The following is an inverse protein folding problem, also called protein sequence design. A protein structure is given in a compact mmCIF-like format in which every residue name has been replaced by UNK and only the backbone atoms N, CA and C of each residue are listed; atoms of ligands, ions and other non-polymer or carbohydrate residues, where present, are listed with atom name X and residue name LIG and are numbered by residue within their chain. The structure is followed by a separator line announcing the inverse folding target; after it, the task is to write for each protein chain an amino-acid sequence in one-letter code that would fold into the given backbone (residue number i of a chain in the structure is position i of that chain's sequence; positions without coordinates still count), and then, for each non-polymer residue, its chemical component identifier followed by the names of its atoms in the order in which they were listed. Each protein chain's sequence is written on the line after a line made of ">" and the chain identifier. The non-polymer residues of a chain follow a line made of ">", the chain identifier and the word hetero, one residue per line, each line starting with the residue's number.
data_IF_288514834865
#
_entry.id   IF_288514834865
#
_cell.length_a   1.000
_cell.length_b   1.000
_cell.length_c   1.000
_cell.angle_alpha   90.00
_cell.angle_beta   90.00
_cell.angle_gamma   90.00
#
_symmetry.space_group_name_H-M   'P 1'
#
loop_
_entity.id
_entity.type
_entity.pdbx_description
1 polymer ?
#
# COMPACT_ATOMS: atom_id res chain seq x y z
N UNK A 1 26.43 -10.74 -24.89
CA UNK A 1 25.41 -9.53 -23.84
C UNK A 1 26.15 -9.39 -22.89
N UNK A 2 26.62 -7.99 -22.49
CA UNK A 2 27.15 -7.35 -21.04
C UNK A 2 25.71 -6.53 -20.35
N UNK A 3 25.23 -7.25 -19.51
CA UNK A 3 24.08 -7.43 -18.57
C UNK A 3 24.93 -6.41 -17.48
N UNK A 4 24.62 -4.84 -17.39
CA UNK A 4 24.91 -3.45 -16.60
C UNK A 4 24.16 -3.78 -15.73
N UNK A 5 23.81 -3.61 -14.59
CA UNK A 5 22.93 -3.41 -13.20
C UNK A 5 22.67 -2.43 -12.89
N UNK A 6 22.28 -1.45 -13.18
CA UNK A 6 22.38 -0.22 -12.42
C UNK A 6 21.55 -0.33 -10.96
N UNK A 7 22.28 0.86 -10.54
CA UNK A 7 21.62 0.55 -8.98
C UNK A 7 20.14 1.29 -8.56
N UNK A 8 18.91 1.02 -8.33
CA UNK A 8 17.77 1.48 -7.59
C UNK A 8 18.31 2.34 -6.95
N UNK A 9 18.25 3.34 -6.87
CA UNK A 9 18.49 4.64 -5.56
C UNK A 9 16.96 4.52 -4.84
N UNK A 10 15.76 4.02 -5.10
CA UNK A 10 14.57 4.07 -4.11
C UNK A 10 14.10 2.37 -3.94
N UNK A 11 14.87 1.06 -3.14
CA UNK A 11 13.97 0.34 -3.94
C UNK A 11 12.72 -0.14 -3.44
N UNK A 12 12.07 -0.16 -3.46
CA UNK A 12 10.41 -1.22 -2.96
C UNK A 12 10.99 -2.21 -2.10
N UNK A 13 10.29 -1.65 -0.60
CA UNK A 13 10.32 -2.80 0.29
C UNK A 13 9.34 -3.66 0.50
N UNK A 14 8.99 -4.57 0.35
CA UNK A 14 7.78 -5.56 0.20
C UNK A 14 7.66 -5.60 1.82
N UNK A 15 6.10 -5.34 2.18
CA UNK A 15 5.90 -5.42 3.65
C UNK A 15 4.54 -6.88 3.13
N UNK A 16 4.43 -7.63 4.08
CA UNK A 16 3.17 -8.68 3.99
C UNK A 16 2.20 -8.15 5.72
N UNK A 17 1.07 -8.14 5.07
CA UNK A 17 -0.19 -7.66 6.22
C UNK A 17 -0.94 -8.93 6.78
N UNK A 18 -1.09 -9.29 7.79
CA UNK A 18 -2.41 -10.06 8.36
C UNK A 18 -3.59 -9.14 8.45
N UNK A 19 -4.48 -9.12 7.61
CA UNK A 19 -5.89 -8.45 7.13
C UNK A 19 -6.72 -9.44 7.94
N UNK A 20 -7.89 -9.27 8.79
CA UNK A 20 -9.16 -9.94 8.45
C UNK A 20 -9.71 -10.33 6.82
N UNK A 21 -10.08 -11.20 6.58
CA UNK A 21 -10.80 -11.37 4.95
C UNK A 21 -12.08 -10.05 4.55
N UNK A 22 -12.68 -10.28 5.44
CA UNK A 22 -13.77 -8.94 5.26
C UNK A 22 -13.22 -7.76 4.54
N UNK A 23 -11.69 -7.65 5.67
CA UNK A 23 -11.06 -6.40 4.67
C UNK A 23 -10.40 -6.19 3.56
N UNK A 24 -10.00 -7.67 3.64
CA UNK A 24 -9.61 -8.08 2.38
C UNK A 24 -10.35 -7.86 1.01
N UNK A 25 -11.57 -8.11 1.22
CA UNK A 25 -12.50 -8.13 0.41
C UNK A 25 -13.07 -7.07 -0.10
N UNK A 26 -13.44 -5.79 1.27
CA UNK A 26 -13.34 -4.17 0.55
C UNK A 26 -11.86 -3.81 -0.47
N UNK A 27 -11.01 -3.74 0.35
CA UNK A 27 -9.79 -3.23 -0.46
C UNK A 27 -10.12 -3.99 -1.53
N UNK A 28 -10.01 -5.00 -2.05
CA UNK A 28 -10.62 -5.50 -3.34
C UNK A 28 -11.49 -4.69 -4.50
N UNK A 29 -12.87 -4.71 -3.87
CA UNK A 29 -14.25 -4.09 -4.01
C UNK A 29 -13.63 -2.88 -4.25
N UNK A 30 -12.73 -2.46 -4.12
CA UNK A 30 -12.50 -0.45 -3.91
C UNK A 30 -11.43 -0.49 -5.08
N UNK A 31 -9.95 -1.17 -5.23
CA UNK A 31 -9.93 -1.42 -5.84
C UNK A 31 -9.75 -1.72 -7.78
N UNK A 32 -11.15 -2.36 -8.01
CA UNK A 32 -11.53 -2.62 -8.88
C UNK A 32 -12.70 -1.53 -9.44
N UNK A 33 -13.30 -1.04 -8.61
CA UNK A 33 -13.82 -0.02 -8.98
C UNK A 33 -13.27 0.99 -9.38
N UNK A 34 -12.25 0.79 -9.22
CA UNK A 34 -11.12 2.20 -9.94
C UNK A 34 -9.93 1.67 -10.32
N UNK A 35 -9.92 0.82 -11.16
CA UNK A 35 -9.41 0.36 -11.81
C UNK A 35 -7.77 0.23 -11.35
N UNK A 36 -7.62 0.27 -9.87
CA UNK A 36 -6.53 -0.30 -9.37
C UNK A 36 -6.21 -1.52 -8.52
N UNK A 37 -4.44 -1.46 -8.74
CA UNK A 37 -3.83 -2.35 -7.98
C UNK A 37 -3.98 -2.52 -6.56
N UNK A 38 -4.34 -3.56 -5.79
CA UNK A 38 -4.53 -3.52 -4.53
C UNK A 38 -3.15 -2.97 -3.68
N UNK A 39 -1.87 -2.89 -4.07
CA UNK A 39 -0.57 -2.39 -4.06
C UNK A 39 -1.07 -0.76 -4.12
N UNK A 40 -0.88 -0.31 -4.94
CA UNK A 40 -1.25 1.26 -5.52
C UNK A 40 -2.45 1.76 -4.13
N UNK A 41 -3.46 1.11 -3.82
CA UNK A 41 -4.71 1.47 -2.92
C UNK A 41 -3.65 1.47 -1.52
N UNK A 42 -3.13 0.57 -0.68
CA UNK A 42 -2.80 0.58 0.16
C UNK A 42 -2.02 1.53 0.45
N UNK A 43 -0.62 1.59 -1.11
CA UNK A 43 0.34 2.68 -1.14
C UNK A 43 -0.76 4.14 -0.47
N UNK A 44 -1.63 4.44 -1.37
CA UNK A 44 -2.26 5.16 -1.80
C UNK A 44 -2.93 6.24 -0.11
N UNK A 45 -3.64 5.04 0.96
CA UNK A 45 -4.02 5.29 1.69
C UNK A 45 -3.14 5.51 3.03
N UNK A 46 -1.71 4.97 3.02
CA UNK A 46 -0.61 5.08 4.11
C UNK A 46 0.08 6.43 3.81
N UNK A 47 0.29 6.57 2.54
CA UNK A 47 0.73 8.31 2.17
C UNK A 47 -0.07 9.04 2.41
N UNK A 48 -1.58 9.01 1.89
CA UNK A 48 -2.70 9.86 2.81
C UNK A 48 -2.96 9.91 4.62
N UNK A 49 -2.49 9.12 5.24
CA UNK A 49 -2.69 8.90 6.79
C UNK A 49 -1.15 9.66 7.27
N UNK A 50 -0.17 9.37 6.37
CA UNK A 50 1.01 9.85 7.16
C UNK A 50 1.42 11.45 6.80
N UNK A 51 0.59 12.10 6.08
CA UNK A 51 0.77 13.13 5.43
C UNK A 51 -0.82 13.94 5.77
N UNK A 52 -1.74 13.53 6.36
CA UNK A 52 -2.72 14.46 6.74
C UNK A 52 -2.80 14.62 8.29
N UNK A 53 -2.11 15.70 9.03
CA UNK A 53 -1.77 16.43 10.11
C UNK A 53 -2.65 16.25 11.00
N UNK A 54 -4.35 16.31 10.36
CA UNK A 54 -5.23 15.81 10.87
C UNK A 54 -5.75 14.55 11.39
N UNK A 55 -5.05 13.57 10.45
CA UNK A 55 -5.56 12.45 10.91
C UNK A 55 -5.05 11.77 12.56
N UNK A 56 -6.20 10.98 12.89
CA UNK A 56 -6.01 10.64 14.41
C UNK A 56 -6.32 8.80 14.39
N UNK A 57 -4.65 8.57 14.49
CA UNK A 57 -4.90 7.29 14.79
C UNK A 57 -5.29 6.50 15.81
N UNK A 58 -5.93 5.69 16.42
CA UNK A 58 -6.42 5.31 17.14
C UNK A 58 -6.22 3.59 17.33
N UNK A 59 -5.27 3.65 18.02
CA UNK A 59 -5.05 1.84 18.12
C UNK A 59 -5.81 1.32 19.45
N UNK A 60 -6.14 -0.05 19.59
CA UNK A 60 -6.40 -0.76 20.72
C UNK A 60 -5.34 -1.61 20.69
N UNK A 61 -4.46 -1.99 21.76
CA UNK A 61 -3.69 -2.98 22.08
C UNK A 61 -4.51 -4.32 22.40
#
# INVERSE_FOLDING_TARGET
>A
MKIIKEKDDNPSIPITFRLPQNLIDKLTSVAEKNDLSRQKLVTAILEQALNDKSFKLRVKG
#
